data_IF_172318845725
#
_entry.id   IF_172318845725
#
_cell.length_a   1.000
_cell.length_b   1.000
_cell.length_c   1.000
_cell.angle_alpha   90.00
_cell.angle_beta   90.00
_cell.angle_gamma   90.00
#
_symmetry.space_group_name_H-M   'P 1'
#
loop_
_entity.id
_entity.type
_entity.pdbx_description
1 polymer ?
#
# COMPACT_ATOMS: atom_id res chain seq x y z
N UNK A 1 47.51 -30.88 12.90
CA UNK A 1 46.52 -29.33 13.17
C UNK A 1 46.17 -29.54 11.90
N UNK A 2 45.01 -29.46 12.60
CA UNK A 2 43.33 -29.47 11.84
C UNK A 2 42.90 -27.91 10.69
N UNK A 3 42.99 -27.94 9.57
CA UNK A 3 42.71 -26.57 9.02
C UNK A 3 41.30 -26.42 9.19
N UNK A 4 40.37 -25.77 9.40
CA UNK A 4 39.22 -24.98 9.83
C UNK A 4 38.86 -24.66 8.56
N UNK A 5 37.77 -25.42 7.86
CA UNK A 5 36.87 -25.06 6.57
C UNK A 5 36.29 -23.53 7.01
N UNK A 6 36.45 -22.85 6.47
CA UNK A 6 35.45 -21.50 6.22
C UNK A 6 33.99 -22.02 5.00
N UNK A 7 33.00 -21.75 6.33
CA UNK A 7 31.52 -21.72 4.91
C UNK A 7 31.97 -20.79 3.75
N UNK A 8 31.64 -21.69 2.78
CA UNK A 8 31.42 -20.87 1.65
C UNK A 8 30.33 -20.23 1.69
N UNK A 9 29.81 -18.69 1.76
CA UNK A 9 29.41 -17.84 1.53
C UNK A 9 28.80 -18.58 -0.08
N UNK A 10 27.55 -18.87 -0.21
CA UNK A 10 27.03 -18.75 -1.49
C UNK A 10 26.31 -17.51 -1.73
N UNK A 11 26.84 -16.57 -2.80
CA UNK A 11 26.14 -15.58 -3.36
C UNK A 11 25.20 -16.13 -4.30
N UNK A 12 23.81 -15.67 -4.25
CA UNK A 12 22.73 -15.55 -5.02
C UNK A 12 21.46 -16.26 -4.60
N UNK A 13 20.98 -16.14 -2.96
CA UNK A 13 19.32 -16.09 -3.07
C UNK A 13 19.62 -14.39 -3.31
N UNK A 14 18.78 -14.49 -4.78
CA UNK A 14 17.78 -12.86 -5.02
C UNK A 14 16.70 -13.24 -4.47
N UNK A 15 16.58 -12.68 -3.35
CA UNK A 15 15.44 -12.57 -2.09
C UNK A 15 14.16 -12.30 -2.92
N UNK A 16 12.94 -13.14 -2.55
CA UNK A 16 12.22 -12.73 -3.35
C UNK A 16 11.30 -11.43 -3.57
N UNK A 17 10.95 -11.33 -5.01
CA UNK A 17 10.66 -9.68 -5.02
C UNK A 17 9.21 -9.80 -5.48
N UNK A 18 8.47 -8.38 -4.87
CA UNK A 18 6.88 -8.33 -4.69
C UNK A 18 7.06 -6.70 -5.60
N UNK A 19 6.47 -7.05 -6.69
CA UNK A 19 6.17 -5.85 -7.71
C UNK A 19 7.84 -5.01 -7.57
N UNK A 20 8.89 -5.88 -7.60
CA UNK A 20 10.38 -5.29 -7.85
C UNK A 20 10.77 -4.75 -6.76
N UNK A 21 10.30 -4.94 -5.96
CA UNK A 21 10.99 -5.23 -3.78
C UNK A 21 11.05 -6.49 -3.12
N UNK A 22 12.37 -5.73 -3.33
CA UNK A 22 13.05 -7.05 -1.98
C UNK A 22 12.07 -7.28 -0.56
N UNK A 23 11.19 -8.55 -0.77
CA UNK A 23 10.67 -8.94 0.75
C UNK A 23 11.88 -9.24 1.89
N UNK A 24 11.52 -9.02 3.25
CA UNK A 24 11.96 -9.94 4.51
C UNK A 24 11.44 -10.99 4.13
N UNK A 25 10.51 -11.39 3.74
CA UNK A 25 9.54 -12.68 3.90
C UNK A 25 8.45 -12.42 2.90
N UNK A 26 8.50 -14.00 2.16
CA UNK A 26 7.75 -14.00 1.01
C UNK A 26 6.42 -14.90 1.16
N UNK A 27 6.52 -15.96 2.49
CA UNK A 27 6.24 -16.88 2.33
C UNK A 27 3.95 -16.66 2.33
N UNK A 28 3.85 -14.98 2.87
CA UNK A 28 2.23 -14.70 2.87
C UNK A 28 2.13 -14.16 1.48
N UNK A 29 2.69 -14.41 0.25
CA UNK A 29 2.72 -13.43 -0.77
C UNK A 29 2.38 -15.49 -2.02
N UNK A 30 0.90 -15.39 -2.11
CA UNK A 30 0.79 -16.60 -3.01
C UNK A 30 -0.52 -16.21 -4.13
N UNK A 31 0.37 -16.17 -5.08
CA UNK A 31 -0.74 -15.62 -6.49
C UNK A 31 -1.20 -16.92 -6.79
N UNK A 32 -2.31 -16.68 -7.40
CA UNK A 32 -3.34 -17.97 -8.32
C UNK A 32 -2.46 -18.71 -8.98
N UNK A 33 -3.09 -20.12 -8.77
CA UNK A 33 -2.34 -21.49 -9.43
C UNK A 33 -1.84 -21.04 -11.11
N UNK A 34 -0.91 -21.12 -11.85
CA UNK A 34 -1.03 -20.64 -13.71
C UNK A 34 -2.42 -21.27 -13.77
N UNK A 35 -3.25 -20.15 -14.32
CA UNK A 35 -4.51 -20.83 -15.18
C UNK A 35 -5.46 -20.93 -14.41
N UNK A 36 -6.24 -20.51 -13.15
CA UNK A 36 -6.61 -20.50 -12.27
C UNK A 36 -6.73 -18.64 -12.52
N UNK A 37 -8.48 -18.92 -13.01
CA UNK A 37 -8.85 -17.68 -12.75
C UNK A 37 -10.32 -17.50 -11.75
N UNK A 38 -10.47 -16.14 -11.27
CA UNK A 38 -11.80 -15.81 -10.83
C UNK A 38 -12.67 -15.54 -11.46
N UNK A 39 -13.94 -16.10 -11.20
CA UNK A 39 -15.27 -15.40 -11.94
C UNK A 39 -15.22 -14.07 -11.50
N UNK A 40 -16.07 -13.44 -12.27
CA UNK A 40 -16.48 -12.18 -11.89
C UNK A 40 -17.29 -11.55 -10.30
N UNK A 41 -16.90 -11.13 -9.45
CA UNK A 41 -16.99 -10.53 -8.22
C UNK A 41 -16.88 -11.49 -7.09
N UNK A 42 -16.19 -12.70 -7.74
CA UNK A 42 -15.28 -13.63 -6.64
C UNK A 42 -14.26 -13.13 -6.00
N UNK A 43 -14.22 -13.24 -4.48
CA UNK A 43 -13.23 -13.19 -3.82
C UNK A 43 -11.95 -14.50 -3.94
N UNK A 44 -10.89 -13.98 -4.02
CA UNK A 44 -9.90 -15.02 -4.10
C UNK A 44 -10.03 -16.35 -2.72
N UNK A 45 -9.66 -17.13 -3.07
CA UNK A 45 -9.86 -18.00 -2.08
C UNK A 45 -9.07 -17.78 -0.60
N UNK A 46 -7.89 -17.16 -0.43
CA UNK A 46 -6.81 -16.58 0.17
C UNK A 46 -6.15 -15.19 0.59
N UNK A 47 -6.76 -14.37 1.37
CA UNK A 47 -6.60 -13.50 2.13
C UNK A 47 -5.29 -12.91 2.18
N UNK A 48 -4.43 -11.96 1.75
CA UNK A 48 -3.40 -11.61 1.85
C UNK A 48 -3.15 -11.15 3.19
N UNK A 49 -2.44 -11.60 4.12
CA UNK A 49 -1.68 -11.58 5.46
C UNK A 49 -0.82 -10.45 5.12
N UNK A 50 -0.41 -9.20 4.75
CA UNK A 50 0.87 -8.66 4.83
C UNK A 50 1.67 -8.34 5.89
N UNK A 51 2.54 -8.77 6.12
CA UNK A 51 3.53 -8.50 7.53
C UNK A 51 3.78 -6.95 7.27
N UNK A 52 3.30 -6.10 8.13
CA UNK A 52 3.23 -4.52 8.20
C UNK A 52 4.96 -4.22 7.24
N UNK A 53 6.11 -4.88 7.98
CA UNK A 53 7.31 -4.20 7.60
C UNK A 53 7.35 -4.29 6.11
N UNK A 54 7.05 -5.54 5.32
CA UNK A 54 6.68 -5.62 4.04
C UNK A 54 5.60 -4.69 3.37
N UNK A 55 4.42 -4.45 4.52
CA UNK A 55 3.88 -3.89 3.46
C UNK A 55 4.45 -1.61 3.34
N UNK A 56 5.01 -1.70 4.36
CA UNK A 56 5.73 -0.22 4.49
C UNK A 56 6.59 -0.53 3.26
N UNK A 57 7.41 -1.18 3.26
CA UNK A 57 8.28 -1.17 2.00
C UNK A 57 8.01 -1.43 0.53
N UNK A 58 6.55 -1.83 0.42
CA UNK A 58 5.83 -1.36 -0.74
C UNK A 58 5.48 -0.48 -0.93
N UNK A 59 4.32 0.38 0.57
CA UNK A 59 4.27 1.37 0.88
C UNK A 59 4.65 2.71 0.24
N UNK A 60 6.41 2.42 0.50
CA UNK A 60 7.25 3.80 0.06
C UNK A 60 7.69 3.89 -1.27
N UNK A 61 7.65 2.64 -1.47
CA UNK A 61 7.39 2.27 -4.06
C UNK A 61 6.43 3.14 -4.40
N UNK A 62 5.27 2.57 -3.68
CA UNK A 62 3.96 3.16 -4.34
C UNK A 62 3.95 4.33 -3.55
N UNK A 63 4.10 4.98 -2.62
CA UNK A 63 4.24 6.69 -2.28
C UNK A 63 4.81 7.36 -3.18
N UNK A 64 5.86 7.10 -3.81
CA UNK A 64 6.61 7.69 -5.22
C UNK A 64 6.10 7.92 -6.33
N UNK A 65 5.02 6.50 -6.49
CA UNK A 65 4.68 6.81 -8.01
C UNK A 65 3.12 7.51 -7.59
N UNK A 66 2.82 7.51 -6.97
CA UNK A 66 1.24 8.37 -6.20
C UNK A 66 2.03 10.11 -6.45
N UNK A 67 2.88 10.80 -5.68
CA UNK A 67 3.68 12.10 -6.20
C UNK A 67 4.74 12.09 -7.18
N UNK A 68 4.23 11.38 -7.80
CA UNK A 68 5.11 11.28 -9.45
C UNK A 68 6.87 11.75 -9.28
N UNK A 69 7.45 10.70 -8.20
CA UNK A 69 8.35 10.76 -8.21
C UNK A 69 9.34 9.94 -9.31
N UNK A 70 10.00 9.79 -9.78
CA UNK A 70 11.08 9.48 -10.30
C UNK A 70 12.03 8.12 -9.92
N UNK A 71 11.67 7.06 -10.05
CA UNK A 71 12.14 5.72 -9.51
C UNK A 71 13.75 5.53 -8.72
N UNK A 72 14.62 6.75 -9.33
CA UNK A 72 16.08 6.64 -9.18
C UNK A 72 16.58 8.22 -8.42
N UNK A 73 15.05 8.93 -7.77
CA UNK A 73 15.25 10.13 -7.02
C UNK A 73 15.31 9.44 -5.40
N UNK A 74 15.91 11.10 -4.92
CA UNK A 74 15.51 11.10 -3.46
C UNK A 74 14.82 10.53 -2.63
N UNK A 75 12.86 10.53 -3.21
CA UNK A 75 11.75 10.34 -2.80
C UNK A 75 11.38 11.45 -2.13
N UNK A 76 11.56 12.83 -1.97
CA UNK A 76 11.96 13.77 -1.16
C UNK A 76 11.22 14.66 -2.81
N UNK A 77 10.17 15.43 -2.31
CA UNK A 77 8.79 16.12 -2.66
C UNK A 77 8.60 17.86 -2.00
N UNK A 78 8.59 18.26 -2.70
CA UNK A 78 8.38 19.84 -2.08
C UNK A 78 7.10 20.15 -2.70
N UNK A 79 5.90 20.22 -1.32
CA UNK A 79 4.62 20.61 -1.89
C UNK A 79 4.77 22.12 -1.73
N UNK A 80 4.18 22.86 -2.18
CA UNK A 80 3.98 24.38 -2.43
C UNK A 80 2.62 25.05 -2.34
N UNK A 81 2.14 25.94 -1.52
CA UNK A 81 0.95 26.72 -1.84
C UNK A 81 1.04 27.95 -1.15
N UNK A 82 1.37 28.88 -2.36
CA UNK A 82 1.52 30.12 -2.17
C UNK A 82 2.98 30.22 -2.03
N UNK A 83 3.16 31.27 -0.84
CA UNK A 83 4.92 31.42 -0.31
C UNK A 83 5.28 30.14 0.66
N UNK A 84 4.35 29.12 0.72
CA UNK A 84 4.63 27.77 1.93
C UNK A 84 4.97 27.15 1.23
N UNK A 85 5.80 26.53 2.04
CA UNK A 85 6.33 25.18 1.46
C UNK A 85 6.68 24.11 2.19
N UNK A 86 6.10 22.70 2.05
CA UNK A 86 6.34 21.42 2.73
C UNK A 86 6.98 20.29 2.12
N UNK A 87 8.80 20.35 2.59
CA UNK A 87 9.25 18.96 2.17
C UNK A 87 8.59 17.51 2.66
N UNK A 88 7.86 16.53 1.60
CA UNK A 88 7.45 15.30 2.19
C UNK A 88 8.33 14.54 1.48
N UNK A 89 8.68 13.45 2.64
CA UNK A 89 9.52 12.36 2.71
C UNK A 89 8.77 10.66 2.64
N UNK A 90 8.86 10.87 0.31
CA UNK A 90 7.83 9.81 0.32
C UNK A 90 8.37 8.20 0.17
N UNK A 91 10.14 7.97 0.71
CA UNK A 91 10.36 7.14 0.74
C UNK A 91 10.79 6.90 2.19
N UNK A 92 10.36 7.69 3.62
CA UNK A 92 10.63 7.59 4.35
C UNK A 92 9.11 7.45 5.31
N UNK A 93 8.01 6.96 4.55
CA UNK A 93 7.15 6.95 5.21
C UNK A 93 6.64 5.44 6.40
N UNK A 94 5.83 5.59 7.24
CA UNK A 94 5.77 4.81 8.21
C UNK A 94 4.25 4.15 8.01
N UNK A 95 4.06 3.14 8.16
CA UNK A 95 3.12 2.36 8.52
C UNK A 95 2.89 1.78 9.46
N UNK A 96 1.85 1.53 10.22
CA UNK A 96 1.28 0.60 11.62
C UNK A 96 0.07 0.14 11.27
N UNK A 97 -0.23 -1.06 11.77
CA UNK A 97 -1.33 -1.53 11.33
C UNK A 97 -1.71 -2.17 13.21
N UNK A 98 -2.77 -2.29 13.54
CA UNK A 98 -3.80 -2.37 15.03
C UNK A 98 -4.94 -2.86 14.18
N UNK A 99 -5.99 -3.67 15.31
CA UNK A 99 -6.87 -4.42 14.94
C UNK A 99 -7.91 -3.36 14.76
N UNK A 100 -8.33 -3.63 12.87
CA UNK A 100 -9.08 -2.27 12.08
C UNK A 100 -8.60 -0.95 12.03
N UNK A 101 -7.32 -0.97 11.76
CA UNK A 101 -6.91 0.77 11.73
C UNK A 101 -5.47 0.11 11.30
N UNK A 102 -5.16 1.21 9.97
CA UNK A 102 -4.17 1.43 9.35
C UNK A 102 -3.50 2.57 9.61
N UNK A 103 -2.78 3.36 10.34
CA UNK A 103 -2.31 3.91 10.29
C UNK A 103 -0.74 4.49 9.32
N UNK A 104 -0.83 5.77 8.26
CA UNK A 104 0.07 6.10 7.94
C UNK A 104 1.04 7.47 8.12
N UNK A 105 2.20 6.97 8.76
CA UNK A 105 3.16 8.37 8.70
C UNK A 105 3.29 8.73 7.95
N UNK A 106 3.79 10.07 7.43
CA UNK A 106 4.25 11.14 6.20
C UNK A 106 5.09 11.99 7.30
N UNK A 107 6.36 11.75 7.11
CA UNK A 107 7.20 12.33 7.38
C UNK A 107 7.53 13.67 6.62
N UNK A 108 7.58 14.82 7.63
CA UNK A 108 7.59 15.90 6.87
C UNK A 108 8.90 16.86 7.49
N UNK A 109 9.28 18.45 6.90
CA UNK A 109 9.75 19.19 7.38
C UNK A 109 9.59 20.58 6.77
N UNK A 110 9.70 21.34 6.83
CA UNK A 110 9.67 23.27 6.91
C UNK A 110 10.03 24.32 7.58
N UNK A 111 10.58 24.94 7.38
CA UNK A 111 11.01 26.23 7.97
C UNK A 111 11.09 26.30 9.86
N UNK A 112 9.30 26.27 10.10
CA UNK A 112 8.66 26.23 10.70
C UNK A 112 9.07 25.17 12.14
N UNK A 113 9.90 23.87 11.20
CA UNK A 113 9.71 22.55 11.67
C UNK A 113 11.44 22.19 11.45
N UNK A 114 12.81 23.00 11.89
CA UNK A 114 13.48 21.78 11.49
C UNK A 114 14.10 20.74 11.63
N UNK A 115 13.79 19.98 12.73
CA UNK A 115 14.30 18.89 13.18
C UNK A 115 13.48 17.62 12.09
N UNK A 116 12.58 18.41 11.46
CA UNK A 116 11.10 17.56 11.05
C UNK A 116 9.81 17.21 11.69
N UNK A 117 8.94 16.61 11.09
CA UNK A 117 7.81 15.76 12.37
C UNK A 117 7.45 14.70 11.37
N UNK A 118 6.59 14.03 11.67
CA UNK A 118 5.58 12.63 11.18
C UNK A 118 4.23 12.98 11.65
N UNK A 119 3.49 13.22 10.54
CA UNK A 119 2.14 13.39 10.16
C UNK A 119 1.27 12.09 10.35
N UNK A 120 0.46 11.40 11.71
CA UNK A 120 -0.51 10.54 11.44
C UNK A 120 -1.29 10.59 10.76
N UNK A 121 -1.84 9.92 9.84
CA UNK A 121 -2.62 9.56 9.47
C UNK A 121 -3.83 8.71 9.55
N UNK A 122 -4.71 8.03 10.12
CA UNK A 122 -4.95 6.60 10.57
C UNK A 122 -6.55 6.58 9.94
N UNK A 123 -6.68 5.39 9.40
CA UNK A 123 -7.83 4.86 9.11
C UNK A 123 -8.18 3.89 9.36
N UNK A 124 -9.72 3.84 9.81
CA UNK A 124 -10.53 2.80 10.44
C UNK A 124 -10.95 1.90 8.74
N UNK A 125 -10.54 0.76 8.99
CA UNK A 125 -10.81 -0.20 7.93
C UNK A 125 -11.30 -1.29 8.44
N UNK A 126 -11.59 -2.49 8.01
CA UNK A 126 -11.78 -3.99 8.03
C UNK A 126 -10.99 -4.17 9.40
N UNK A 127 -11.26 -5.09 10.52
CA UNK A 127 -11.04 -6.19 11.05
C UNK A 127 -10.52 -7.62 11.15
N UNK A 128 -10.16 -8.50 11.52
CA UNK A 128 -10.19 -10.22 11.29
C UNK A 128 -11.17 -10.65 11.63
N UNK A 129 -12.07 -9.98 12.66
CA UNK A 129 -13.31 -10.47 13.05
C UNK A 129 -14.71 -9.38 12.66
N UNK A 130 -14.17 -8.30 11.98
CA UNK A 130 -15.11 -7.71 11.44
C UNK A 130 -14.87 -7.26 9.99
N UNK A 131 -14.51 -8.07 9.28
CA UNK A 131 -13.84 -7.65 7.73
C UNK A 131 -15.25 -6.34 6.82
N UNK A 132 -14.80 -5.11 7.13
CA UNK A 132 -15.28 -4.40 6.07
C UNK A 132 -15.03 -4.75 4.56
N UNK A 133 -15.75 -4.74 3.62
CA UNK A 133 -15.82 -3.94 2.18
C UNK A 133 -14.66 -3.11 1.85
N UNK A 134 -14.84 -2.50 1.18
CA UNK A 134 -14.39 -1.38 0.31
C UNK A 134 -14.74 -0.41 0.95
N UNK A 135 -14.72 -0.29 2.67
CA UNK A 135 -14.96 0.85 3.66
C UNK A 135 -14.17 1.12 4.13
N UNK A 136 -13.66 2.77 4.23
CA UNK A 136 -12.38 3.47 4.50
C UNK A 136 -12.87 4.44 5.31
N UNK A 137 -12.64 5.32 6.31
CA UNK A 137 -12.65 6.63 6.70
C UNK A 137 -11.34 6.93 7.60
N UNK A 138 -11.29 8.21 7.61
CA UNK A 138 -10.14 8.62 8.67
C UNK A 138 -11.31 9.81 9.14
N UNK A 139 -9.44 10.34 10.71
CA UNK A 139 -10.12 11.80 10.75
C UNK A 139 -10.10 13.05 9.71
N UNK A 140 -11.76 14.00 10.13
CA UNK A 140 -10.85 15.42 9.42
C UNK A 140 -10.10 16.03 10.03
N UNK A 141 -9.02 15.64 10.97
CA UNK A 141 -8.02 16.27 11.35
C UNK A 141 -6.86 14.88 11.30
N UNK A 142 -5.30 15.04 10.77
CA UNK A 142 -4.68 13.83 11.19
C UNK A 142 -3.55 14.20 12.06
N UNK A 143 -3.02 13.51 13.03
CA UNK A 143 -2.04 13.78 14.06
C UNK A 143 -1.02 14.46 13.78
N UNK A 144 0.16 15.29 14.29
CA UNK A 144 0.60 16.14 13.98
C UNK A 144 1.14 17.16 14.07
N UNK A 145 2.20 18.66 14.08
CA UNK A 145 2.09 19.67 14.60
C UNK A 145 0.86 20.36 14.12
N UNK A 146 0.90 21.49 15.16
CA UNK A 146 -0.15 22.36 14.21
C UNK A 146 -0.02 23.36 13.09
N UNK A 147 1.19 23.60 13.00
CA UNK A 147 1.48 24.56 11.93
C UNK A 147 1.86 23.89 10.58
N UNK A 148 1.50 22.31 10.64
CA UNK A 148 1.39 21.59 9.48
C UNK A 148 -0.03 21.56 9.22
N UNK A 149 -0.51 20.65 10.10
CA UNK A 149 -2.07 20.13 10.22
C UNK A 149 -2.75 21.47 9.46
N UNK A 150 -2.87 22.47 9.93
CA UNK A 150 -3.74 23.52 9.77
C UNK A 150 -3.43 24.00 8.11
N UNK A 151 -1.98 23.52 7.88
CA UNK A 151 -2.00 23.95 5.92
C UNK A 151 -2.13 23.04 5.23
N UNK A 152 -2.00 21.87 5.17
CA UNK A 152 -1.21 21.28 4.85
C UNK A 152 -2.36 19.35 5.33
N UNK A 153 -2.86 19.56 6.33
CA UNK A 153 -3.72 18.56 6.68
C UNK A 153 -4.12 17.26 5.54
N UNK A 154 -5.11 18.24 4.98
CA UNK A 154 -6.02 17.81 4.20
C UNK A 154 -5.23 17.17 2.89
N UNK A 155 -4.06 17.75 2.22
CA UNK A 155 -3.28 16.84 1.33
C UNK A 155 -2.51 16.50 1.89
N UNK A 156 -1.89 16.12 2.78
CA UNK A 156 -1.42 14.93 3.42
C UNK A 156 -2.34 13.62 3.57
N UNK A 157 -3.74 13.82 4.16
CA UNK A 157 -4.61 13.17 4.02
C UNK A 157 -4.79 12.22 3.09
N UNK A 158 -4.97 12.82 1.67
CA UNK A 158 -5.39 12.39 0.76
C UNK A 158 -4.10 11.71 -0.30
N UNK A 159 -2.74 12.21 0.12
CA UNK A 159 -1.49 11.37 -0.55
C UNK A 159 -1.60 10.55 0.86
N UNK A 160 -1.73 10.21 1.86
CA UNK A 160 -1.73 9.22 2.44
C UNK A 160 -2.82 7.86 2.16
N UNK A 161 -4.11 8.69 2.07
CA UNK A 161 -5.33 7.35 1.33
C UNK A 161 -5.14 6.83 -0.10
N UNK A 162 -4.05 7.69 -1.35
CA UNK A 162 -3.99 7.36 -2.19
C UNK A 162 -3.05 6.28 -2.25
N UNK A 163 -2.12 6.62 -1.61
CA UNK A 163 -0.83 5.59 -1.21
C UNK A 163 -1.39 4.05 -0.64
N UNK A 164 -2.17 4.56 0.08
CA UNK A 164 -2.87 2.77 1.08
C UNK A 164 -3.68 2.39 -0.31
N UNK A 165 -4.61 3.09 -0.84
CA UNK A 165 -5.72 2.68 -2.00
C UNK A 165 -4.85 1.93 -3.33
N UNK A 166 -3.77 2.56 -3.73
CA UNK A 166 -3.15 2.05 -4.66
C UNK A 166 -2.37 1.26 -4.39
N UNK A 167 -1.63 0.57 -3.20
CA UNK A 167 -0.64 -0.51 -2.34
C UNK A 167 -1.83 -1.81 -2.55
N UNK A 168 -2.97 -1.66 -2.17
CA UNK A 168 -3.78 -2.11 -1.99
C UNK A 168 -4.46 -3.05 -3.49
N UNK A 169 -4.33 -1.79 -4.65
CA UNK A 169 -4.11 -2.52 -6.04
C UNK A 169 -3.43 -3.16 -6.61
N UNK A 170 -2.22 -2.57 -6.17
CA UNK A 170 -1.07 -3.57 -6.52
C UNK A 170 -0.49 -4.67 -6.18
N UNK A 171 -1.11 -4.76 -5.25
CA UNK A 171 -1.00 -6.40 -4.33
C UNK A 171 -1.97 -7.53 -5.06
N UNK A 172 -3.23 -6.56 -4.92
CA UNK A 172 -4.21 -7.45 -5.23
C UNK A 172 -3.98 -7.78 -7.21
N UNK A 173 -3.62 -6.98 -7.71
CA UNK A 173 -2.83 -6.85 -9.05
C UNK A 173 -2.19 -8.25 -9.12
N UNK A 174 -1.14 -8.28 -8.66
CA UNK A 174 0.19 -8.99 -8.38
C UNK A 174 -0.22 -10.47 -8.10
N UNK A 175 -1.49 -10.85 -7.07
CA UNK A 175 -2.21 -12.02 -7.21
C UNK A 175 -2.71 -13.05 -8.58
N UNK A 176 -3.11 -12.36 -9.31
CA UNK A 176 -3.55 -12.56 -10.73
C UNK A 176 -4.71 -11.96 -11.60
N UNK A 177 -5.61 -12.55 -11.96
CA UNK A 177 -6.52 -12.39 -12.13
C UNK A 177 -7.76 -12.87 -13.30
N UNK A 178 -8.90 -12.03 -13.53
CA UNK A 178 -9.67 -12.71 -13.59
C UNK A 178 -10.24 -13.47 -15.23
N UNK A 179 -11.45 -14.67 -15.12
CA UNK A 179 -11.49 -14.79 -16.52
C UNK A 179 -11.61 -14.01 -17.43
N UNK A 180 -11.74 -12.78 -17.56
CA UNK A 180 -11.43 -12.02 -18.45
C UNK A 180 -10.06 -11.55 -18.65
N UNK A 181 -9.55 -12.19 -17.89
CA UNK A 181 -7.78 -11.78 -17.93
C UNK A 181 -7.51 -10.13 -16.97
N UNK A 182 -8.29 -9.71 -16.47
CA UNK A 182 -7.89 -8.56 -16.21
C UNK A 182 -7.58 -8.95 -14.24
N UNK A 183 -5.98 -8.11 -14.39
CA UNK A 183 -5.36 -8.00 -12.86
C UNK A 183 -7.22 -7.77 -11.72
N UNK A 184 -6.83 -8.83 -10.75
CA UNK A 184 -7.78 -8.60 -9.33
C UNK A 184 -8.02 -6.97 -8.71
N UNK A 185 -8.64 -7.01 -8.17
CA UNK A 185 -9.01 -5.52 -7.09
C UNK A 185 -9.16 -6.04 -5.91
N UNK A 186 -8.79 -5.11 -5.33
CA UNK A 186 -9.07 -4.79 -3.80
C UNK A 186 -11.19 -5.17 -3.48
N UNK A 187 -11.44 -6.33 -2.61
CA UNK A 187 -12.82 -6.42 -2.63
C UNK A 187 -13.14 -5.76 -0.75
N UNK A 188 -11.85 -5.98 -0.09
CA UNK A 188 -11.50 -5.66 1.32
C UNK A 188 -10.29 -4.85 1.96
N UNK A 189 -9.84 -4.14 2.32
CA UNK A 189 -9.07 -3.45 3.32
C UNK A 189 -9.33 -3.49 4.60
N UNK A 190 -8.37 -4.20 5.28
CA UNK A 190 -8.36 -4.27 6.60
C UNK A 190 -7.12 -4.04 7.77
N UNK A 191 -6.86 -4.53 8.68
CA UNK A 191 -6.02 -4.51 9.94
C UNK A 191 -6.21 -5.76 10.59
N UNK A 192 -5.29 -6.10 11.26
CA UNK A 192 -4.46 -6.90 12.73
C UNK A 192 -3.39 -6.10 12.90
N UNK A 193 -3.20 -6.65 14.07
CA UNK A 193 -1.86 -6.11 14.96
C UNK A 193 -0.59 -6.71 13.74
N UNK A 194 0.50 -5.39 13.67
CA UNK A 194 1.30 -5.80 12.66
C UNK A 194 0.99 -6.45 11.34
N UNK A 195 -0.27 -6.52 10.62
CA UNK A 195 -0.39 -7.39 9.23
C UNK A 195 -1.86 -6.56 8.66
N UNK A 196 -1.42 -6.31 7.25
CA UNK A 196 -2.24 -5.30 6.45
C UNK A 196 -2.54 -6.39 5.89
N UNK A 197 -4.32 -6.33 5.96
CA UNK A 197 -5.24 -7.22 5.76
C UNK A 197 -5.98 -7.08 4.29
N UNK A 198 -5.93 -7.68 3.02
CA UNK A 198 -6.43 -7.61 2.22
C UNK A 198 -7.20 -8.73 1.14
N UNK A 199 -7.77 -8.40 0.86
CA UNK A 199 -8.81 -9.70 0.20
C UNK A 199 -9.06 -9.69 -1.87
N UNK A 200 -8.41 -9.89 -2.42
CA UNK A 200 -8.62 -10.00 -3.79
C UNK A 200 -9.60 -10.35 -4.44
N UNK A 201 -10.36 -10.12 -5.37
CA UNK A 201 -11.29 -10.13 -5.54
C UNK A 201 -11.49 -9.63 -7.16
N UNK A 202 -11.82 -10.57 -8.30
CA UNK A 202 -12.10 -10.02 -9.28
C UNK A 202 -13.49 -9.24 -9.59
N UNK A 203 -13.09 -8.17 -10.22
CA UNK A 203 -14.26 -6.97 -11.14
C UNK A 203 -15.69 -7.83 -10.92
N UNK A 204 -16.55 -7.12 -10.67
CA UNK A 204 -17.97 -6.58 -11.36
C UNK A 204 -17.57 -5.94 -12.40
N UNK A 205 -18.04 -6.68 -13.61
CA UNK A 205 -18.36 -6.02 -14.81
C UNK A 205 -20.07 -6.03 -15.28
N UNK A 206 -20.56 -4.44 -15.43
CA UNK A 206 -21.46 -3.97 -16.24
C UNK A 206 -21.80 -5.29 -17.08
N UNK A 207 -23.13 -5.22 -17.21
CA UNK A 207 -23.48 -6.49 -18.43
C UNK A 207 -23.35 -5.81 -19.99
N UNK A 208 -22.50 -6.04 -20.90
CA UNK A 208 -22.52 -5.53 -22.32
C UNK A 208 -23.96 -4.78 -22.40
N UNK A 209 -23.86 -3.56 -22.70
CA UNK A 209 -25.15 -3.25 -23.59
C UNK A 209 -25.78 -3.38 -24.57
N UNK A 210 -26.98 -4.23 -24.73
CA UNK A 210 -27.84 -5.10 -25.65
C UNK A 210 -27.84 -4.09 -27.24
N UNK A 211 -27.32 -4.55 -27.42
CA UNK A 211 -27.22 -3.82 -29.11
C UNK A 211 -29.02 -3.53 -29.53
N UNK A 212 -29.09 -2.61 -29.28
CA UNK A 212 -30.80 -2.52 -29.79
C UNK A 212 -30.86 -2.39 -31.30
N UNK A 213 -31.50 -3.55 -31.68
CA UNK A 213 -31.63 -3.49 -33.58
C UNK A 213 -32.10 -2.25 -33.60
N UNK A 214 -31.88 -1.20 -34.39
CA UNK A 214 -32.61 -0.23 -34.77
C UNK A 214 -33.79 -1.42 -35.90
N UNK A 215 -35.19 -1.66 -35.88
CA UNK A 215 -36.04 -1.80 -36.84
C UNK A 215 -36.67 -0.77 -37.09
#
# INVERSE_FOLDING_TARGET
MTEAERPQHHPDQVGAQVLGVAMAHTDWFHALDRGVYLVAGRPSPRQLRVPVGDAQRLLRQTARVVADVPAKGSGDVVWTAGVSELLVRTGALELTCESGVVTVGVPVACDQLRKGAVVGVPFAVGSEKAPAGLVMSTLARPSGPAVVVAGWGEAITAFAWEALVHLAQSLCAATGADTAGDPLVPGAIGAARDVLLLQPMARHRAPEPVKRGHR
#
